data_IF_328112824384
#
_entry.id   IF_328112824384
#
_cell.length_a   1.000
_cell.length_b   1.000
_cell.length_c   1.000
_cell.angle_alpha   90.00
_cell.angle_beta   90.00
_cell.angle_gamma   90.00
#
_symmetry.space_group_name_H-M   'P 1'
#
loop_
_entity.id
_entity.type
_entity.pdbx_description
1 polymer ?
#
# COMPACT_ATOMS: atom_id res chain seq x y z
N UNK A 1 -34.97 -38.93 -63.76
CA UNK A 1 -35.67 -40.01 -64.38
C UNK A 1 -35.86 -41.43 -63.53
N UNK A 2 -36.84 -41.30 -63.18
CA UNK A 2 -37.09 -42.71 -62.35
C UNK A 2 -36.50 -43.74 -61.33
N UNK A 3 -37.24 -43.93 -60.42
CA UNK A 3 -36.74 -44.71 -59.07
C UNK A 3 -36.07 -45.55 -58.95
N UNK A 4 -36.19 -46.34 -57.62
CA UNK A 4 -35.71 -47.30 -56.57
C UNK A 4 -34.67 -47.82 -56.84
N UNK A 5 -34.48 -48.81 -55.31
CA UNK A 5 -34.49 -49.31 -54.28
C UNK A 5 -35.21 -50.76 -55.03
N UNK A 6 -34.54 -51.96 -54.17
CA UNK A 6 -34.72 -52.50 -52.60
C UNK A 6 -33.53 -53.22 -52.01
N UNK A 7 -33.55 -53.85 -50.46
CA UNK A 7 -33.32 -54.64 -49.86
C UNK A 7 -31.70 -55.06 -49.73
N UNK A 8 -30.96 -55.66 -48.54
CA UNK A 8 -31.20 -56.11 -47.36
C UNK A 8 -30.05 -56.21 -46.86
N UNK A 9 -29.79 -56.93 -45.71
CA UNK A 9 -30.30 -57.58 -44.89
C UNK A 9 -29.56 -57.59 -42.95
N UNK A 10 -30.69 -57.49 -42.27
CA UNK A 10 -30.68 -58.14 -40.58
C UNK A 10 -29.10 -58.18 -40.16
N UNK A 11 -29.09 -58.15 -38.85
CA UNK A 11 -28.79 -58.71 -37.81
C UNK A 11 -29.21 -57.08 -36.23
N UNK A 12 -30.03 -57.78 -35.42
CA UNK A 12 -30.51 -57.43 -34.07
C UNK A 12 -29.86 -58.27 -33.20
N UNK A 13 -29.57 -57.09 -32.10
CA UNK A 13 -29.80 -57.73 -30.56
C UNK A 13 -30.12 -56.09 -29.95
N UNK A 14 -30.97 -56.57 -29.05
CA UNK A 14 -31.54 -55.40 -27.80
C UNK A 14 -31.02 -55.74 -26.45
N UNK A 15 -30.41 -54.68 -25.70
CA UNK A 15 -31.05 -55.07 -24.21
C UNK A 15 -32.30 -53.83 -23.68
N UNK A 16 -32.59 -54.01 -22.92
CA UNK A 16 -33.69 -52.84 -22.31
C UNK A 16 -33.54 -51.78 -20.86
N UNK A 17 -34.53 -50.97 -20.70
CA UNK A 17 -34.59 -50.13 -20.08
C UNK A 17 -34.63 -48.53 -19.55
N UNK A 18 -35.84 -48.15 -20.60
CA UNK A 18 -36.72 -47.42 -19.88
C UNK A 18 -36.31 -46.56 -18.59
N UNK A 19 -36.60 -45.01 -18.82
CA UNK A 19 -37.26 -44.44 -18.96
C UNK A 19 -38.01 -43.84 -17.33
N UNK A 20 -38.32 -42.97 -16.83
CA UNK A 20 -39.20 -41.99 -17.69
C UNK A 20 -38.82 -40.38 -16.90
N UNK A 21 -39.64 -39.34 -18.11
CA UNK A 21 -39.58 -38.02 -18.16
C UNK A 21 -40.61 -37.78 -17.19
N UNK A 22 -41.07 -36.65 -16.20
CA UNK A 22 -41.78 -35.61 -16.65
C UNK A 22 -41.72 -34.09 -16.47
N UNK A 23 -41.98 -33.12 -17.37
CA UNK A 23 -41.61 -31.92 -17.61
C UNK A 23 -42.70 -31.16 -17.05
N UNK A 24 -42.43 -29.49 -17.34
CA UNK A 24 -43.37 -28.44 -17.04
C UNK A 24 -42.84 -27.60 -16.22
N UNK A 25 -42.74 -26.22 -16.76
CA UNK A 25 -42.54 -25.06 -16.03
C UNK A 25 -41.78 -23.96 -15.18
N UNK A 26 -41.49 -22.41 -15.73
CA UNK A 26 -40.44 -21.68 -14.70
C UNK A 26 -41.41 -21.57 -13.36
N UNK A 27 -40.97 -21.10 -12.37
CA UNK A 27 -41.24 -20.01 -11.95
C UNK A 27 -40.34 -19.46 -11.25
N UNK A 28 -40.36 -18.26 -10.34
CA UNK A 28 -39.09 -17.57 -9.62
C UNK A 28 -38.41 -18.25 -8.70
N UNK A 29 -37.15 -18.01 -8.60
CA UNK A 29 -36.52 -18.00 -6.92
C UNK A 29 -37.03 -16.98 -5.95
N UNK A 30 -37.73 -17.40 -5.22
CA UNK A 30 -38.19 -16.29 -4.08
C UNK A 30 -37.56 -16.39 -2.74
N UNK A 31 -37.16 -15.66 -2.25
CA UNK A 31 -36.42 -15.05 -1.25
C UNK A 31 -37.07 -16.11 0.13
N UNK A 32 -36.76 -17.22 0.78
CA UNK A 32 -37.23 -17.70 1.49
C UNK A 32 -36.24 -16.95 3.06
N UNK A 33 -36.80 -16.28 3.48
CA UNK A 33 -36.50 -15.21 4.81
C UNK A 33 -36.94 -16.37 6.36
N UNK A 34 -36.01 -16.70 6.77
CA UNK A 34 -36.59 -17.44 8.51
C UNK A 34 -35.16 -17.62 8.82
N UNK A 35 -35.37 -16.60 10.10
CA UNK A 35 -34.00 -16.65 11.29
C UNK A 35 -33.33 -17.79 12.06
N UNK A 36 -32.11 -18.28 11.91
CA UNK A 36 -31.32 -17.87 13.35
C UNK A 36 -29.85 -17.17 13.77
N UNK A 37 -30.17 -16.67 14.66
CA UNK A 37 -28.59 -15.59 15.08
C UNK A 37 -27.28 -16.43 14.93
N UNK A 38 -26.59 -16.11 14.88
CA UNK A 38 -24.95 -15.62 15.14
C UNK A 38 -24.07 -16.27 14.52
N UNK A 39 -22.97 -15.84 14.11
CA UNK A 39 -21.44 -15.56 13.54
C UNK A 39 -21.58 -15.70 11.51
N UNK A 40 -21.96 -13.82 12.18
CA UNK A 40 -22.25 -13.27 10.80
C UNK A 40 -20.59 -12.58 10.69
N UNK A 41 -19.59 -13.75 10.19
CA UNK A 41 -18.48 -13.52 9.96
C UNK A 41 -18.11 -13.49 8.69
N UNK A 42 -19.04 -12.91 7.42
CA UNK A 42 -18.94 -12.93 6.10
C UNK A 42 -17.50 -12.52 5.29
N UNK A 43 -16.60 -13.41 5.36
CA UNK A 43 -15.44 -14.09 5.04
C UNK A 43 -14.88 -13.10 4.20
N UNK A 44 -13.52 -12.76 5.27
CA UNK A 44 -12.04 -11.77 4.96
C UNK A 44 -11.08 -13.06 4.37
N UNK A 45 -11.65 -13.15 2.66
CA UNK A 45 -11.01 -13.77 1.70
C UNK A 45 -9.82 -12.92 1.34
N UNK A 46 -9.46 -11.63 1.47
CA UNK A 46 -8.46 -10.72 1.57
C UNK A 46 -7.32 -10.65 2.61
N UNK A 47 -5.89 -10.74 1.69
CA UNK A 47 -4.72 -10.93 2.47
C UNK A 47 -4.50 -9.15 2.16
N UNK A 48 -4.85 -8.66 3.12
CA UNK A 48 -4.88 -7.43 3.54
C UNK A 48 -3.60 -7.38 5.26
N UNK A 49 -2.86 -8.79 5.00
CA UNK A 49 -2.31 -8.91 6.47
C UNK A 49 -1.15 -7.48 6.29
N UNK A 50 -1.95 -7.16 7.40
CA UNK A 50 -1.11 -5.73 8.03
C UNK A 50 0.42 -6.48 8.90
N UNK A 51 1.45 -5.64 8.29
CA UNK A 51 2.88 -6.18 8.86
C UNK A 51 3.11 -4.94 9.53
N UNK A 52 3.72 -5.42 10.81
CA UNK A 52 4.49 -4.17 11.95
C UNK A 52 5.95 -4.39 11.26
N UNK A 53 6.19 -3.44 10.65
CA UNK A 53 7.65 -3.17 9.79
C UNK A 53 8.53 -2.91 11.26
N UNK A 54 9.34 -3.70 10.85
CA UNK A 54 10.98 -3.09 11.89
C UNK A 54 11.81 -2.08 11.14
N UNK A 55 12.11 -2.18 9.71
CA UNK A 55 12.79 -1.54 9.11
C UNK A 55 12.79 -1.55 6.93
N UNK A 56 13.22 -0.87 6.53
CA UNK A 56 13.44 -0.61 5.07
C UNK A 56 11.96 0.58 4.70
N UNK A 57 11.14 0.06 3.34
CA UNK A 57 10.05 0.89 2.55
C UNK A 57 8.74 0.10 3.43
N UNK A 58 7.66 0.84 3.68
CA UNK A 58 6.30 0.74 3.44
C UNK A 58 5.87 0.14 2.00
N UNK A 59 5.00 -1.01 2.30
CA UNK A 59 4.62 -1.91 0.74
C UNK A 59 3.17 -1.31 1.11
N UNK A 60 2.57 -0.80 0.25
CA UNK A 60 0.89 -0.42 -0.46
C UNK A 60 0.55 -1.82 -0.94
N UNK A 61 1.22 -3.41 -0.94
CA UNK A 61 0.41 -4.26 -1.22
C UNK A 61 1.05 -5.72 -1.13
N UNK A 62 0.86 -7.01 -1.26
CA UNK A 62 1.82 -8.02 -0.53
C UNK A 62 1.48 -9.27 -1.54
N UNK A 63 2.03 -9.97 -1.60
CA UNK A 63 2.08 -11.39 -2.06
C UNK A 63 3.08 -12.16 -1.88
N UNK A 64 2.41 -13.24 -0.97
CA UNK A 64 3.27 -14.25 -0.50
C UNK A 64 4.02 -15.20 -1.59
N UNK A 65 5.53 -15.63 -1.28
CA UNK A 65 6.35 -16.01 -2.33
C UNK A 65 6.31 -17.51 -1.57
N UNK A 66 6.59 -17.94 -0.53
CA UNK A 66 6.69 -18.97 0.22
C UNK A 66 6.92 -18.70 1.99
N UNK A 67 6.79 -19.71 2.93
CA UNK A 67 6.82 -20.11 4.01
C UNK A 67 7.74 -21.24 4.59
N UNK A 68 8.89 -20.53 5.92
CA UNK A 68 9.48 -22.00 6.21
C UNK A 68 9.21 -22.06 8.13
N UNK A 69 9.70 -22.70 8.62
CA UNK A 69 10.01 -22.94 9.66
C UNK A 69 8.32 -23.15 10.64
N UNK A 70 8.18 -22.90 11.31
CA UNK A 70 6.87 -23.69 12.30
C UNK A 70 5.97 -22.51 13.18
N UNK A 71 5.12 -22.01 12.95
CA UNK A 71 4.65 -21.33 13.46
C UNK A 71 4.32 -21.84 15.37
N UNK A 72 4.42 -20.36 16.32
CA UNK A 72 4.18 -21.32 17.56
C UNK A 72 2.68 -21.07 18.01
N UNK A 73 2.48 -21.42 18.87
CA UNK A 73 1.33 -21.82 19.50
C UNK A 73 1.02 -20.76 20.44
N UNK A 74 0.22 -19.51 19.77
CA UNK A 74 -0.19 -18.52 20.31
C UNK A 74 -1.42 -18.04 20.56
N UNK A 75 -1.67 -18.73 21.91
CA UNK A 75 -3.41 -18.56 22.48
C UNK A 75 -3.99 -17.23 23.23
N UNK A 76 -2.64 -16.61 24.06
CA UNK A 76 -3.22 -15.49 24.20
C UNK A 76 -3.01 -13.62 23.69
N UNK A 77 -3.12 -12.61 23.81
CA UNK A 77 -3.07 -11.54 23.08
C UNK A 77 -1.37 -11.25 24.05
N UNK A 78 -1.08 -11.22 25.43
CA UNK A 78 0.49 -11.71 25.76
C UNK A 78 1.02 -12.65 25.32
N UNK A 79 0.64 -13.14 24.11
CA UNK A 79 1.93 -14.69 23.85
C UNK A 79 1.88 -13.78 22.16
N UNK A 80 1.03 -12.99 21.67
CA UNK A 80 0.90 -12.53 20.62
C UNK A 80 2.33 -11.11 20.87
N UNK A 81 2.00 -10.39 21.93
CA UNK A 81 3.08 -9.04 22.19
C UNK A 81 4.48 -9.27 22.46
N UNK A 82 4.41 -10.80 23.54
CA UNK A 82 5.69 -11.01 23.76
C UNK A 82 5.97 -11.73 22.46
N UNK A 83 6.13 -12.44 21.06
CA UNK A 83 6.10 -12.70 20.22
C UNK A 83 6.46 -11.83 18.93
N UNK A 84 5.75 -10.57 18.99
CA UNK A 84 6.17 -9.72 18.57
C UNK A 84 7.23 -8.53 18.90
N UNK A 85 7.64 -9.10 20.07
CA UNK A 85 8.68 -7.99 20.56
C UNK A 85 10.17 -9.15 20.64
N UNK A 86 9.99 -10.45 20.42
CA UNK A 86 10.64 -11.18 20.19
C UNK A 86 11.31 -11.44 18.42
N UNK A 87 10.39 -10.96 17.41
CA UNK A 87 10.49 -10.70 16.44
C UNK A 87 11.35 -9.71 16.10
N UNK A 88 11.02 -8.29 16.58
CA UNK A 88 11.63 -7.24 16.47
C UNK A 88 13.19 -6.80 17.18
N UNK A 89 13.61 -7.61 18.17
CA UNK A 89 14.60 -8.25 18.94
C UNK A 89 15.54 -9.20 17.78
N UNK A 90 14.72 -9.88 17.08
CA UNK A 90 15.66 -10.61 15.91
C UNK A 90 16.12 -9.90 14.94
N UNK A 91 15.46 -9.32 14.34
CA UNK A 91 15.12 -7.82 13.49
C UNK A 91 16.48 -6.75 13.93
N UNK A 92 16.50 -6.87 15.15
CA UNK A 92 17.47 -5.35 15.36
C UNK A 92 18.92 -6.44 15.37
N UNK A 93 19.38 -7.36 15.58
CA UNK A 93 20.92 -8.82 15.46
C UNK A 93 20.87 -8.66 14.22
N UNK A 94 20.01 -9.20 12.80
CA UNK A 94 20.50 -9.17 11.49
C UNK A 94 20.24 -7.97 11.05
N UNK A 95 19.88 -6.72 11.47
CA UNK A 95 19.69 -5.67 10.94
C UNK A 95 20.90 -5.38 9.65
N UNK A 96 22.06 -4.86 10.00
CA UNK A 96 23.11 -3.77 9.94
C UNK A 96 23.36 -5.08 8.40
N UNK A 97 23.22 -6.63 8.50
CA UNK A 97 23.84 -7.52 7.77
C UNK A 97 22.84 -7.63 6.75
N UNK A 98 21.48 -7.52 6.65
CA UNK A 98 20.18 -7.48 6.17
C UNK A 98 20.55 -6.08 4.82
N UNK A 99 20.54 -5.06 5.85
CA UNK A 99 20.82 -3.81 4.77
C UNK A 99 21.87 -3.48 4.02
N UNK A 100 23.09 -4.02 4.52
CA UNK A 100 24.57 -3.98 3.62
C UNK A 100 24.52 -5.08 2.79
N UNK A 101 23.80 -6.19 2.49
CA UNK A 101 24.29 -7.06 1.69
C UNK A 101 23.02 -7.39 0.51
N UNK A 102 21.61 -7.42 1.69
CA UNK A 102 20.40 -8.15 0.75
C UNK A 102 19.07 -6.75 0.47
N UNK A 103 19.63 -5.84 1.25
CA UNK A 103 18.49 -4.31 0.85
C UNK A 103 18.99 -3.86 -0.19
N UNK A 104 17.98 -2.89 -0.58
CA UNK A 104 17.85 -1.66 -1.13
C UNK A 104 19.66 -0.91 -0.72
N UNK A 105 20.31 -0.46 -1.66
CA UNK A 105 20.42 -0.17 -2.74
C UNK A 105 21.19 -1.42 -3.50
N UNK A 106 21.74 -1.98 -2.58
CA UNK A 106 22.86 -3.22 -3.16
C UNK A 106 21.81 -4.78 -3.60
N UNK A 107 20.96 -4.66 -3.00
CA UNK A 107 19.98 -6.24 -3.21
C UNK A 107 18.81 -5.62 -4.11
N UNK A 108 17.49 -7.06 -3.63
CA UNK A 108 16.39 -7.05 -3.46
C UNK A 108 15.63 -6.75 -2.17
N UNK A 109 15.60 -7.13 -1.57
CA UNK A 109 15.14 -7.37 -0.20
C UNK A 109 15.15 -5.23 -0.06
N UNK A 110 13.65 -5.35 -0.03
CA UNK A 110 12.56 -3.84 0.54
C UNK A 110 11.97 -3.55 2.20
N UNK A 111 12.22 -4.45 2.62
CA UNK A 111 11.18 -4.69 4.07
C UNK A 111 11.81 -5.87 4.91
N UNK A 112 11.46 -5.40 6.29
CA UNK A 112 11.92 -6.38 7.23
C UNK A 112 11.04 -6.20 8.27
N UNK A 113 9.92 -7.00 8.89
CA UNK A 113 9.09 -7.09 9.79
C UNK A 113 8.50 -8.11 10.62
N UNK A 114 7.37 -8.19 10.91
CA UNK A 114 6.59 -8.98 11.60
C UNK A 114 4.93 -9.10 10.59
N UNK A 115 4.17 -10.42 10.53
CA UNK A 115 2.66 -10.29 10.22
C UNK A 115 1.84 -10.76 11.49
N UNK A 116 0.33 -10.24 11.38
CA UNK A 116 -0.46 -10.85 12.23
C UNK A 116 -0.44 -12.41 12.62
N UNK A 117 0.03 -13.26 12.27
CA UNK A 117 0.15 -14.58 12.04
C UNK A 117 1.47 -15.38 12.48
N UNK A 118 2.19 -14.44 12.87
CA UNK A 118 3.27 -14.47 13.73
C UNK A 118 4.53 -14.65 13.18
N UNK A 119 4.78 -15.17 11.75
CA UNK A 119 5.77 -14.91 10.86
C UNK A 119 6.69 -13.77 10.98
N UNK A 120 8.32 -14.06 10.97
CA UNK A 120 9.06 -12.80 10.36
C UNK A 120 8.88 -12.42 8.87
N UNK A 121 8.85 -11.57 8.60
CA UNK A 121 8.79 -11.34 7.11
C UNK A 121 10.10 -10.18 6.19
N UNK A 122 10.22 -11.40 5.34
CA UNK A 122 10.91 -10.66 4.16
C UNK A 122 10.16 -10.15 3.03
N UNK A 123 10.26 -9.29 2.91
CA UNK A 123 9.82 -8.48 0.86
C UNK A 123 10.71 -8.09 0.13
N UNK A 124 10.61 -8.58 -1.28
CA UNK A 124 11.40 -8.17 -1.84
C UNK A 124 10.47 -7.25 -2.61
N UNK A 125 11.68 -6.70 -3.60
CA UNK A 125 11.04 -5.92 -4.84
C UNK A 125 10.54 -6.84 -5.86
N UNK A 126 8.98 -6.38 -6.54
CA UNK A 126 8.50 -7.44 -7.45
C UNK A 126 9.67 -7.67 -8.80
N UNK A 127 9.88 -8.80 -9.12
CA UNK A 127 10.66 -9.42 -9.99
C UNK A 127 10.85 -10.63 -10.05
N UNK A 128 11.95 -11.20 -10.04
CA UNK A 128 12.16 -13.10 -9.97
C UNK A 128 13.38 -13.08 -9.26
N UNK A 129 12.99 -13.05 -8.21
CA UNK A 129 13.65 -13.39 -6.72
C UNK A 129 14.49 -14.97 -7.24
N UNK A 130 15.44 -15.19 -6.61
CA UNK A 130 15.81 -16.61 -6.89
C UNK A 130 15.68 -17.50 -5.43
N UNK A 131 15.15 -19.03 -5.55
CA UNK A 131 15.38 -19.13 -4.30
C UNK A 131 16.74 -19.49 -3.76
N UNK A 132 17.53 -19.64 -4.49
CA UNK A 132 18.55 -19.54 -3.74
C UNK A 132 19.14 -18.42 -3.05
N UNK A 133 18.98 -17.34 -3.12
CA UNK A 133 18.61 -16.01 -2.26
C UNK A 133 17.99 -16.22 -1.18
N UNK A 134 16.15 -16.60 -1.08
CA UNK A 134 15.40 -16.94 -0.13
C UNK A 134 16.19 -17.89 0.67
N UNK A 135 16.63 -18.80 0.59
CA UNK A 135 17.36 -19.93 0.91
C UNK A 135 18.79 -19.44 2.22
N UNK A 136 19.64 -18.57 1.44
CA UNK A 136 20.87 -18.06 2.00
C UNK A 136 20.35 -16.80 3.07
N UNK A 137 19.18 -16.07 2.57
CA UNK A 137 18.25 -15.33 3.93
C UNK A 137 17.85 -15.94 4.74
N UNK A 138 16.95 -16.97 4.86
CA UNK A 138 16.38 -17.92 5.81
C UNK A 138 17.59 -18.35 6.60
N UNK A 139 18.79 -19.08 5.85
CA UNK A 139 19.82 -19.42 6.96
C UNK A 139 20.14 -18.25 7.81
N UNK A 140 20.60 -17.30 7.36
CA UNK A 140 20.85 -15.70 8.57
C UNK A 140 20.03 -15.64 9.36
N UNK A 141 18.28 -15.39 9.02
CA UNK A 141 17.29 -15.39 10.25
C UNK A 141 17.32 -16.67 10.94
N UNK A 142 17.71 -17.81 10.32
CA UNK A 142 17.64 -19.27 11.43
C UNK A 142 18.42 -19.41 12.24
N UNK A 143 20.08 -19.03 11.46
CA UNK A 143 21.28 -19.17 13.15
C UNK A 143 20.83 -17.93 13.88
N UNK A 144 20.76 -16.65 13.31
CA UNK A 144 20.37 -15.83 14.18
C UNK A 144 19.64 -16.07 15.46
N UNK A 145 18.20 -16.43 15.27
CA UNK A 145 16.95 -16.88 15.91
C UNK A 145 17.60 -18.36 16.51
N UNK A 146 18.68 -19.01 16.23
CA UNK A 146 19.09 -20.08 17.12
C UNK A 146 19.89 -19.51 18.49
N UNK A 147 20.81 -18.47 18.11
CA UNK A 147 21.69 -17.77 19.08
C UNK A 147 20.80 -16.98 20.19
N UNK A 148 19.49 -16.91 19.87
CA UNK A 148 18.36 -16.24 21.02
C UNK A 148 17.42 -17.52 21.36
N UNK A 149 17.95 -18.45 20.76
CA UNK A 149 16.96 -19.59 21.32
C UNK A 149 16.17 -20.42 20.89
N UNK A 150 15.65 -19.58 20.06
CA UNK A 150 13.93 -20.09 19.21
C UNK A 150 14.88 -21.64 18.26
N UNK A 151 13.87 -22.40 17.81
CA UNK A 151 14.11 -23.04 17.01
C UNK A 151 13.02 -23.37 15.70
N UNK A 152 13.28 -23.46 14.99
CA UNK A 152 11.80 -23.26 13.49
C UNK A 152 11.75 -22.39 13.36
N UNK A 153 12.37 -20.80 13.42
CA UNK A 153 11.97 -19.85 13.40
C UNK A 153 10.74 -19.60 12.23
N UNK A 154 10.02 -18.94 12.14
CA UNK A 154 8.66 -18.94 11.38
C UNK A 154 9.38 -17.84 10.03
N UNK A 155 9.18 -17.96 9.20
CA UNK A 155 9.78 -17.18 8.00
C UNK A 155 8.79 -16.66 6.89
N UNK A 156 8.06 -15.83 6.08
CA UNK A 156 7.77 -15.72 5.28
C UNK A 156 8.12 -14.92 4.24
N UNK A 157 8.57 -15.14 2.94
CA UNK A 157 9.18 -14.36 2.07
C UNK A 157 8.06 -13.71 0.97
N UNK A 158 7.73 -12.79 0.89
CA UNK A 158 7.29 -12.19 -0.15
C UNK A 158 7.26 -10.91 -0.89
N UNK A 159 6.65 -10.71 -2.29
CA UNK A 159 6.80 -9.33 -3.06
C UNK A 159 5.41 -8.18 -2.16
N UNK A 160 6.46 -7.02 -1.86
CA UNK A 160 5.83 -5.51 -1.89
C UNK A 160 5.61 -4.80 -2.61
N UNK A 161 4.42 -4.18 -3.09
CA UNK A 161 4.62 -3.06 -3.75
C UNK A 161 4.72 -1.21 -3.15
N UNK A 162 5.91 -0.84 -3.78
CA UNK A 162 6.69 0.28 -3.25
C UNK A 162 6.40 1.58 -3.71
N UNK A 163 6.19 2.92 -2.82
CA UNK A 163 6.56 3.80 -4.33
C UNK A 163 7.07 5.02 -2.70
N UNK A 164 8.27 4.91 -3.04
CA UNK A 164 9.18 6.11 -1.97
C UNK A 164 9.80 7.72 -2.88
N UNK A 165 9.90 8.36 -2.46
CA UNK A 165 10.70 9.65 -3.07
C UNK A 165 12.06 9.82 -1.58
N UNK A 166 12.77 9.30 -2.01
CA UNK A 166 13.96 9.88 -0.98
C UNK A 166 15.20 10.58 -1.09
N UNK A 167 14.95 11.57 -0.23
CA UNK A 167 15.62 13.22 0.00
C UNK A 167 17.22 12.63 -0.08
N UNK A 168 18.03 12.81 -1.28
CA UNK A 168 19.36 12.55 -0.92
C UNK A 168 20.55 14.09 -0.15
N UNK A 169 19.79 15.07 -0.98
CA UNK A 169 20.46 16.38 -0.28
C UNK A 169 19.14 17.29 -0.51
N UNK A 170 18.59 17.93 1.23
CA UNK A 170 17.86 18.24 1.15
C UNK A 170 17.66 20.14 0.81
N UNK A 171 19.12 20.07 1.01
CA UNK A 171 19.88 21.46 0.79
C UNK A 171 19.65 22.18 -0.92
N UNK A 172 20.14 20.86 -1.83
CA UNK A 172 20.24 21.14 -2.88
C UNK A 172 18.44 20.31 -3.91
N UNK A 173 18.29 20.15 -2.94
CA UNK A 173 16.64 19.56 -3.89
C UNK A 173 16.61 18.66 -4.66
N UNK A 174 17.38 17.08 -4.37
CA UNK A 174 17.79 15.87 -4.49
C UNK A 174 16.86 14.77 -4.45
N UNK A 175 16.36 14.53 -5.12
CA UNK A 175 15.57 13.62 -4.32
C UNK A 175 16.00 12.31 -5.41
N UNK A 176 16.04 11.22 -4.70
CA UNK A 176 15.89 9.84 -5.60
C UNK A 176 14.99 9.04 -5.44
N UNK A 177 13.71 8.51 -7.16
CA UNK A 177 12.34 7.90 -6.82
C UNK A 177 12.64 6.74 -6.73
N UNK A 178 11.99 5.39 -5.89
CA UNK A 178 12.18 4.23 -5.84
C UNK A 178 11.94 3.51 -7.11
N UNK A 179 13.13 2.62 -7.80
CA UNK A 179 13.03 2.24 -9.03
C UNK A 179 13.68 2.93 -10.27
N UNK A 180 14.55 3.50 -9.84
CA UNK A 180 15.81 5.18 -10.97
C UNK A 180 16.70 3.86 -11.00
N UNK A 181 17.75 4.16 -11.66
CA UNK A 181 19.14 3.15 -11.30
C UNK A 181 20.02 4.00 -11.18
N UNK A 182 20.97 3.16 -9.91
CA UNK A 182 21.51 3.51 -9.17
C UNK A 182 23.13 3.70 -9.41
N UNK A 183 22.88 3.37 -10.52
CA UNK A 183 24.96 3.09 -11.35
C UNK A 183 25.46 4.60 -11.49
N UNK A 184 24.70 5.95 -11.20
CA UNK A 184 25.58 6.90 -11.23
C UNK A 184 25.20 7.83 -10.19
N UNK A 185 24.68 7.45 -9.07
CA UNK A 185 24.72 7.93 -7.52
C UNK A 185 26.01 7.92 -6.83
N UNK A 186 26.45 8.59 -5.95
CA UNK A 186 27.64 9.32 -5.40
C UNK A 186 27.71 7.70 -4.11
N UNK A 187 28.88 7.39 -3.39
CA UNK A 187 29.08 6.96 -2.05
C UNK A 187 28.17 7.49 -0.90
N UNK A 188 28.18 8.44 -0.97
CA UNK A 188 27.27 9.46 0.04
C UNK A 188 25.69 9.13 -0.50
N UNK A 189 25.30 9.10 -1.57
CA UNK A 189 23.93 8.89 -1.96
C UNK A 189 23.44 7.86 -1.41
N UNK A 190 24.16 6.63 -2.46
CA UNK A 190 24.30 5.46 -1.80
C UNK A 190 24.21 5.20 0.04
N UNK A 191 25.43 5.69 0.57
CA UNK A 191 24.77 5.63 2.03
C UNK A 191 23.97 6.25 2.72
N UNK A 192 23.24 7.14 2.07
CA UNK A 192 21.75 7.57 2.46
C UNK A 192 20.53 7.04 2.07
N UNK A 193 20.92 6.49 0.83
CA UNK A 193 19.97 4.95 0.96
C UNK A 193 19.73 3.82 1.70
N UNK A 194 21.24 3.67 2.11
CA UNK A 194 21.47 2.12 2.96
C UNK A 194 21.01 3.12 4.73
N UNK A 195 20.97 4.18 5.14
CA UNK A 195 20.64 4.84 6.62
C UNK A 195 18.71 4.60 6.55
N UNK A 196 18.53 5.14 5.37
CA UNK A 196 17.05 5.01 4.79
C UNK A 196 16.39 3.61 5.10
N UNK A 197 17.36 2.93 5.00
CA UNK A 197 16.62 1.50 4.70
C UNK A 197 16.67 0.93 6.44
N UNK A 198 17.63 1.35 6.98
CA UNK A 198 17.62 1.41 8.52
C UNK A 198 16.28 1.87 9.29
N UNK A 199 16.10 2.56 8.63
CA UNK A 199 14.44 3.24 9.49
C UNK A 199 13.13 2.46 9.56
N UNK A 200 12.81 2.77 10.71
CA UNK A 200 11.38 2.05 10.42
C UNK A 200 10.44 3.01 9.83
N UNK A 201 9.69 2.50 8.30
CA UNK A 201 8.84 3.03 7.82
C UNK A 201 7.43 3.91 8.21
N UNK A 202 7.80 5.41 8.34
CA UNK A 202 6.70 5.81 8.34
C UNK A 202 5.22 5.63 8.13
N UNK A 203 4.34 4.34 8.66
CA UNK A 203 2.97 4.10 8.09
C UNK A 203 2.03 5.23 8.12
N UNK A 204 1.51 5.02 7.41
CA UNK A 204 -0.62 5.99 7.50
C UNK A 204 -1.43 5.24 8.42
N UNK A 205 -1.72 6.26 9.69
CA UNK A 205 -2.39 6.11 10.81
C UNK A 205 -3.91 5.29 9.90
N UNK A 206 -3.99 4.32 9.51
CA UNK A 206 -5.26 4.30 8.62
C UNK A 206 -5.98 3.15 9.95
N UNK A 207 -7.27 3.86 10.22
CA UNK A 207 -8.12 2.73 10.96
C UNK A 207 -9.20 1.94 10.18
N UNK A 208 -8.58 1.14 9.67
CA UNK A 208 -9.50 0.08 8.64
C UNK A 208 -10.81 -0.29 9.20
N UNK A 209 -11.90 0.03 8.82
CA UNK A 209 -13.29 -0.30 8.86
C UNK A 209 -13.40 -1.74 8.52
N UNK A 210 -13.13 -2.13 6.93
CA UNK A 210 -12.85 -3.29 6.11
C UNK A 210 -11.50 -3.03 5.22
N UNK A 211 -12.04 -4.60 4.65
CA UNK A 211 -11.03 -4.67 3.13
C UNK A 211 -11.66 -5.98 2.28
N UNK A 212 -11.14 -5.65 0.63
CA UNK A 212 -12.09 -6.65 -0.18
C UNK A 212 -11.32 -6.37 -1.35
N UNK A 213 -11.77 -7.55 -2.00
CA UNK A 213 -11.20 -7.90 -3.38
C UNK A 213 -10.25 -8.65 -3.00
N UNK A 214 -8.98 -8.65 -4.02
CA UNK A 214 -7.66 -9.37 -3.80
C UNK A 214 -6.95 -7.95 -4.42
N UNK A 215 -5.72 -7.91 -4.42
CA UNK A 215 -4.41 -7.45 -4.83
C UNK A 215 -3.78 -8.45 -5.70
N UNK A 216 -3.60 -8.24 -7.07
CA UNK A 216 -3.17 -8.76 -8.35
C UNK A 216 -1.58 -9.12 -8.22
N UNK A 217 -1.19 -10.33 -8.50
CA UNK A 217 0.46 -10.17 -8.74
C UNK A 217 0.89 -9.26 -9.78
N UNK A 218 1.53 -8.04 -9.22
CA UNK A 218 2.05 -7.08 -10.41
C UNK A 218 3.79 -6.87 -10.72
N UNK A 219 4.11 -7.74 -11.61
CA UNK A 219 5.39 -8.35 -11.62
C UNK A 219 5.84 -7.21 -12.28
N UNK A 220 6.04 -6.37 -12.83
CA UNK A 220 6.63 -5.30 -13.08
C UNK A 220 6.12 -3.98 -13.67
N UNK A 221 6.88 -3.00 -13.77
CA UNK A 221 6.22 -1.53 -14.03
C UNK A 221 4.97 -1.35 -14.63
N UNK A 222 5.24 -2.29 -16.10
CA UNK A 222 3.72 -1.98 -17.23
C UNK A 222 2.46 -2.68 -16.45
N UNK A 223 3.22 -3.90 -15.60
CA UNK A 223 1.45 -4.82 -15.13
C UNK A 223 1.11 -3.55 -13.83
N UNK A 224 2.07 -3.12 -13.31
CA UNK A 224 1.70 -1.87 -12.38
C UNK A 224 0.58 -0.82 -12.99
N UNK A 225 1.47 -0.17 -14.02
CA UNK A 225 0.50 0.86 -14.68
C UNK A 225 -0.73 0.36 -15.25
N UNK A 226 -0.91 -0.82 -16.00
CA UNK A 226 -1.72 -1.29 -16.58
C UNK A 226 -2.70 -1.63 -15.19
N UNK A 227 -2.60 -1.44 -13.86
CA UNK A 227 -3.59 -1.64 -12.55
C UNK A 227 -3.48 -0.55 -12.41
N UNK A 228 -3.09 0.41 -12.08
CA UNK A 228 -3.47 1.87 -11.97
C UNK A 228 -4.24 2.12 -12.80
N UNK A 229 -4.42 2.19 -14.28
CA UNK A 229 -5.32 2.34 -14.81
C UNK A 229 -6.50 1.86 -14.75
N UNK A 230 -6.65 0.37 -14.74
CA UNK A 230 -7.76 -0.47 -14.60
C UNK A 230 -8.77 0.38 -13.05
N UNK A 231 -8.21 0.68 -12.18
CA UNK A 231 -8.49 1.29 -10.74
C UNK A 231 -9.08 2.52 -11.02
N UNK A 232 -8.21 3.37 -12.24
CA UNK A 232 -9.00 4.62 -12.25
C UNK A 232 -9.90 4.94 -13.51
N UNK A 233 -9.86 3.86 -14.43
CA UNK A 233 -11.43 3.71 -14.72
C UNK A 233 -12.37 3.03 -14.08
N UNK A 234 -11.85 1.99 -13.13
CA UNK A 234 -13.30 2.05 -12.39
C UNK A 234 -13.95 3.10 -11.37
N UNK A 235 -12.33 3.67 -10.78
CA UNK A 235 -13.09 4.95 -9.90
C UNK A 235 -13.68 5.94 -10.89
N UNK A 236 -13.55 6.57 -11.80
CA UNK A 236 -14.20 7.28 -12.61
C UNK A 236 -15.38 6.94 -13.06
N UNK A 237 -15.75 5.85 -13.22
CA UNK A 237 -17.22 5.02 -13.71
C UNK A 237 -18.11 4.88 -12.47
N UNK A 238 -17.59 4.88 -10.92
CA UNK A 238 -18.23 4.38 -9.99
C UNK A 238 -18.85 6.67 -8.88
N UNK A 239 -17.57 6.83 -9.56
CA UNK A 239 -17.97 8.51 -8.76
C UNK A 239 -19.33 9.09 -8.85
N UNK A 240 -19.73 8.68 -9.81
CA UNK A 240 -21.14 9.71 -10.02
C UNK A 240 -22.55 8.84 -8.70
N UNK A 241 -21.68 7.87 -8.66
CA UNK A 241 -22.62 6.99 -7.62
C UNK A 241 -22.31 6.69 -6.21
N UNK A 242 -20.85 7.62 -5.90
CA UNK A 242 -20.31 7.65 -4.45
C UNK A 242 -20.46 9.38 -3.75
N UNK A 243 -20.73 10.32 -4.82
CA UNK A 243 -20.97 11.46 -4.52
C UNK A 243 -22.20 11.70 -3.97
N UNK A 244 -23.42 10.74 -3.51
CA UNK A 244 -24.58 10.66 -2.77
C UNK A 244 -24.08 10.96 -1.50
N UNK A 245 -23.32 9.78 -1.17
CA UNK A 245 -22.55 9.43 0.32
C UNK A 245 -21.40 10.84 0.51
N UNK A 246 -20.58 11.01 0.34
CA UNK A 246 -19.74 12.55 0.09
C UNK A 246 -20.69 13.32 0.61
N UNK A 247 -21.97 13.63 -0.19
CA UNK A 247 -23.05 14.88 -0.35
C UNK A 247 -23.48 14.72 1.10
N UNK A 248 -23.63 13.42 1.86
CA UNK A 248 -23.82 13.05 3.03
C UNK A 248 -22.92 13.34 4.31
N UNK A 249 -22.16 13.81 3.31
CA UNK A 249 -20.63 13.49 4.73
C UNK A 249 -20.74 12.04 5.06
N UNK A 250 -21.23 10.94 4.45
CA UNK A 250 -21.02 9.88 5.15
C UNK A 250 -19.90 9.48 4.68
N UNK A 251 -19.26 9.46 3.49
CA UNK A 251 -17.55 9.11 2.73
C UNK A 251 -16.70 10.56 2.69
N UNK A 252 -15.81 10.65 3.18
CA UNK A 252 -15.16 11.79 3.37
C UNK A 252 -13.90 12.16 2.29
N UNK A 253 -13.32 10.40 1.17
CA UNK A 253 -12.77 10.43 0.42
C UNK A 253 -12.93 9.32 -0.39
N UNK A 254 -12.85 9.64 -1.72
CA UNK A 254 -12.85 8.38 -2.32
C UNK A 254 -11.58 8.50 -3.34
N UNK A 255 -11.33 7.42 -4.13
CA UNK A 255 -10.31 7.51 -4.47
C UNK A 255 -9.42 6.15 -5.06
N UNK A 256 -7.94 6.40 -5.37
CA UNK A 256 -7.34 4.97 -5.68
C UNK A 256 -5.64 4.47 -5.38
N UNK A 257 -5.66 4.49 -4.63
CA UNK A 257 -4.04 4.03 -3.96
C UNK A 257 -2.87 3.44 -5.38
N UNK A 258 -1.90 2.82 -5.19
CA UNK A 258 -1.01 2.18 -6.57
C UNK A 258 -1.73 0.93 -6.46
N UNK A 259 -1.95 0.19 -5.36
CA UNK A 259 -2.73 -1.37 -5.73
C UNK A 259 -4.34 -1.30 -5.12
N UNK A 260 -5.07 -0.75 -4.97
CA UNK A 260 -6.69 -0.42 -4.64
C UNK A 260 -6.91 0.45 -4.50
N UNK A 261 -8.63 0.79 -4.54
CA UNK A 261 -9.18 1.58 -4.60
C UNK A 261 -9.40 1.91 -2.96
N UNK A 262 -9.41 3.69 -2.92
CA UNK A 262 -9.52 4.00 -1.08
C UNK A 262 -10.75 4.58 -0.73
N UNK A 263 -11.63 4.66 -0.12
CA UNK A 263 -12.77 4.84 0.43
C UNK A 263 -12.91 4.69 2.40
N UNK A 264 -12.65 6.22 2.49
CA UNK A 264 -12.55 6.71 3.65
C UNK A 264 -13.80 7.18 4.37
N UNK A 265 -14.39 6.44 5.39
CA UNK A 265 -15.58 6.40 6.10
C UNK A 265 -15.24 7.61 7.06
N UNK A 266 -16.74 8.07 7.13
CA UNK A 266 -16.32 9.28 8.09
C UNK A 266 -16.79 9.00 9.77
N UNK A 267 -15.37 9.05 10.13
CA UNK A 267 -15.35 7.91 11.50
C UNK A 267 -16.73 8.38 12.94
N UNK A 268 -17.40 9.56 12.61
CA UNK A 268 -18.14 9.70 13.46
C UNK A 268 -19.42 9.32 13.19
N UNK A 269 -19.33 8.24 12.27
CA UNK A 269 -20.71 7.33 12.53
C UNK A 269 -20.91 6.27 12.90
N UNK A 270 -22.17 5.51 13.86
CA UNK A 270 -22.25 4.75 14.58
C UNK A 270 -21.88 3.15 13.48
N UNK A 271 -20.93 2.59 13.86
CA UNK A 271 -20.22 1.24 13.33
C UNK A 271 -21.31 0.42 12.70
N UNK A 272 -22.80 -0.10 13.01
CA UNK A 272 -23.47 -0.09 12.31
C UNK A 272 -24.13 0.36 10.87
N UNK A 273 -23.99 1.56 11.03
CA UNK A 273 -24.28 2.58 9.80
C UNK A 273 -23.07 2.65 8.68
N UNK A 274 -21.18 2.49 9.61
CA UNK A 274 -20.42 2.11 8.78
C UNK A 274 -20.18 0.66 8.36
N UNK A 275 -21.06 -0.41 8.55
CA UNK A 275 -20.86 -1.82 7.90
C UNK A 275 -21.87 -1.58 6.78
N UNK A 276 -22.52 -0.43 7.28
CA UNK A 276 -24.21 -0.67 6.12
C UNK A 276 -23.16 -0.11 4.62
N UNK A 277 -22.48 1.28 4.87
CA UNK A 277 -21.87 1.93 4.00
C UNK A 277 -21.01 1.11 2.94
N UNK A 278 -20.60 0.38 3.92
CA UNK A 278 -19.20 -0.19 3.35
C UNK A 278 -19.68 -1.24 2.46
N UNK A 279 -20.79 -2.06 2.38
CA UNK A 279 -21.13 -2.97 2.06
C UNK A 279 -22.03 -2.51 0.77
N UNK A 280 -22.52 -1.31 0.61
CA UNK A 280 -23.30 -0.78 -0.21
C UNK A 280 -22.38 -0.18 -1.14
N UNK A 281 -21.17 0.74 -0.73
CA UNK A 281 -20.15 1.54 -1.77
C UNK A 281 -19.77 -0.19 -1.91
N UNK A 282 -19.16 -0.86 -1.76
CA UNK A 282 -18.65 -2.15 -2.31
C UNK A 282 -19.44 -2.97 -3.44
N UNK A 283 -20.83 -3.22 -2.82
CA UNK A 283 -21.31 -3.66 -4.34
C UNK A 283 -21.55 -2.76 -5.06
N UNK A 284 -21.52 -1.28 -5.10
CA UNK A 284 -21.60 -0.18 -6.21
C UNK A 284 -19.99 -0.37 -7.14
N UNK A 285 -18.98 -0.86 -6.20
CA UNK A 285 -17.81 -0.88 -6.75
C UNK A 285 -17.55 -2.32 -7.71
N UNK A 286 -17.64 -3.14 -6.93
CA UNK A 286 -17.72 -4.59 -7.64
C UNK A 286 -18.99 -4.63 -8.79
N UNK A 287 -19.86 -3.92 -9.15
CA UNK A 287 -20.67 -4.37 -10.38
C UNK A 287 -20.13 -3.17 -11.38
N UNK A 288 -19.09 -1.82 -11.66
CA UNK A 288 -18.68 -1.65 -12.58
C UNK A 288 -17.53 -2.27 -12.72
N UNK A 289 -16.27 -2.83 -11.80
CA UNK A 289 -15.31 -3.65 -11.95
C UNK A 289 -15.61 -4.56 -12.93
N UNK A 290 -16.82 -5.29 -12.32
CA UNK A 290 -17.25 -6.44 -13.28
C UNK A 290 -17.60 -6.22 -14.58
N UNK A 291 -17.41 -4.94 -15.17
CA UNK A 291 -17.82 -4.49 -16.64
C UNK A 291 -16.41 -4.65 -17.07
N UNK A 292 -15.31 -4.25 -16.08
CA UNK A 292 -13.62 -4.40 -17.20
C UNK A 292 -13.73 -5.39 -16.58
N UNK A 293 -14.70 -6.43 -16.70
CA UNK A 293 -13.73 -7.60 -16.72
C UNK A 293 -12.25 -8.21 -15.17
N UNK A 294 -12.62 -7.06 -14.16
CA UNK A 294 -11.89 -7.50 -12.95
C UNK A 294 -13.46 -7.36 -11.99
N UNK A 295 -12.75 -9.35 -10.98
CA UNK A 295 -13.51 -10.40 -10.23
C UNK A 295 -13.41 -9.72 -9.09
N UNK A 296 -12.40 -9.41 -8.75
CA UNK A 296 -12.00 -9.21 -7.12
C UNK A 296 -11.53 -7.90 -6.90
N UNK A 297 -11.99 -6.57 -7.41
CA UNK A 297 -11.47 -5.67 -7.28
C UNK A 297 -11.28 -5.16 -5.67
N UNK A 298 -9.79 -4.78 -5.41
CA UNK A 298 -9.20 -4.50 -3.97
C UNK A 298 -10.01 -2.70 -3.62
N UNK A 299 -10.73 -2.81 -2.78
CA UNK A 299 -10.93 -2.01 -1.72
C UNK A 299 -10.70 -2.10 -0.57
N UNK A 300 -9.82 -0.89 0.20
CA UNK A 300 -9.47 -0.91 1.70
C UNK A 300 -10.64 0.79 2.30
N UNK A 301 -11.39 0.13 3.30
CA UNK A 301 -12.56 0.96 3.79
C UNK A 301 -11.49 1.38 5.52
N UNK A 302 -11.53 2.77 5.37
CA UNK A 302 -10.70 2.97 6.60
C UNK A 302 -11.58 4.13 7.94
N UNK A 303 -11.47 4.65 8.49
CA UNK A 303 -12.11 6.26 9.48
C UNK A 303 -11.30 7.08 9.17
N UNK A 304 -12.04 8.20 9.18
CA UNK A 304 -11.09 9.90 9.23
C UNK A 304 -11.97 10.64 9.58
N UNK A 305 -11.68 11.62 9.49
CA UNK A 305 -12.57 13.58 9.91
C UNK A 305 -12.53 13.96 8.58
N UNK A 306 -13.62 14.40 7.99
CA UNK A 306 -13.55 15.84 7.46
C UNK A 306 -13.08 17.24 7.78
N UNK A 307 -11.26 16.67 7.81
CA UNK A 307 -11.13 18.37 7.72
C UNK A 307 -11.42 19.43 6.95
N UNK A 308 -12.50 20.37 7.19
CA UNK A 308 -12.82 21.19 6.15
C UNK A 308 -11.89 22.08 6.42
N UNK A 309 -11.54 23.27 5.57
CA UNK A 309 -10.52 24.03 5.35
C UNK A 309 -10.88 25.36 6.66
N UNK A 310 -10.89 24.96 7.97
CA UNK A 310 -11.75 26.00 8.81
C UNK A 310 -10.95 26.04 10.16
N UNK A 311 -10.20 27.59 10.61
CA UNK A 311 -9.48 27.97 11.14
C UNK A 311 -8.26 26.49 12.12
N UNK A 312 -7.03 26.85 11.89
CA UNK A 312 -5.66 26.15 13.13
C UNK A 312 -6.36 26.04 14.55
N UNK A 313 -7.62 25.24 14.79
CA UNK A 313 -8.05 24.91 16.46
C UNK A 313 -7.26 23.86 17.04
N UNK A 314 -6.17 24.57 17.37
CA UNK A 314 -5.56 23.82 18.65
C UNK A 314 -5.88 22.94 18.85
N UNK A 315 -4.94 21.83 18.20
CA UNK A 315 -4.94 20.33 18.77
C UNK A 315 -4.15 20.04 20.19
N UNK A 316 -4.14 20.84 21.14
CA UNK A 316 -3.94 20.51 22.14
C UNK A 316 -3.27 19.11 22.02
N UNK A 317 -2.34 19.21 22.81
CA UNK A 317 -1.17 18.03 23.24
C UNK A 317 -2.03 17.22 24.28
N UNK A 318 -2.60 16.00 23.85
CA UNK A 318 -3.05 15.10 25.31
C UNK A 318 -1.86 14.62 25.88
N UNK A 319 -1.04 15.09 26.92
CA UNK A 319 -0.14 14.39 27.51
C UNK A 319 -0.55 13.10 28.44
N UNK A 320 -0.29 12.01 28.12
CA UNK A 320 -0.64 11.08 28.95
C UNK A 320 -0.66 11.69 30.47
N UNK A 321 -0.77 10.97 32.01
CA UNK A 321 -0.99 12.17 32.85
C UNK A 321 -0.38 10.69 33.57
N UNK A 322 0.68 10.55 33.76
CA UNK A 322 1.76 10.09 34.83
C UNK A 322 2.38 10.85 35.84
N UNK A 323 1.46 10.65 37.26
CA UNK A 323 1.84 11.78 38.28
C UNK A 323 2.36 10.55 39.08
N UNK A 324 3.53 12.04 39.49
CA UNK A 324 4.51 11.56 40.28
C UNK A 324 5.45 12.86 40.74
N UNK A 325 5.00 12.67 42.30
CA UNK A 325 5.88 13.47 43.79
C UNK A 325 6.05 15.17 42.86
N UNK A 326 6.36 15.94 44.70
CA UNK A 326 6.22 17.50 44.66
C UNK A 326 7.30 17.89 44.78
N UNK A 327 8.29 18.99 45.02
CA UNK A 327 9.30 19.26 45.50
C UNK A 327 9.56 20.93 44.80
N UNK A 328 9.80 22.17 45.41
CA UNK A 328 9.60 23.42 45.41
C UNK A 328 11.04 23.86 44.69
N UNK A 329 10.39 25.19 44.34
CA UNK A 329 11.51 26.55 43.93
C UNK A 329 12.55 26.08 42.56
N UNK A 330 12.43 27.22 42.05
CA UNK A 330 13.69 28.28 41.25
C UNK A 330 14.37 27.36 39.79
N UNK A 331 14.23 27.40 38.61
CA UNK A 331 14.66 29.10 38.44
C UNK A 331 14.21 29.37 36.93
N UNK A 332 13.86 30.80 36.85
CA UNK A 332 13.33 31.59 35.71
C UNK A 332 14.78 32.28 34.89
N UNK A 333 14.77 31.84 33.73
CA UNK A 333 16.03 32.26 32.64
C UNK A 333 15.95 31.60 31.22
N UNK A 334 16.03 32.01 29.69
CA UNK A 334 15.83 31.36 28.63
C UNK A 334 14.75 31.67 28.00
N UNK A 335 13.62 32.29 28.34
CA UNK A 335 12.64 32.21 27.50
C UNK A 335 12.38 33.63 26.94
N UNK A 336 13.15 34.56 26.62
CA UNK A 336 13.12 35.81 26.00
C UNK A 336 14.30 35.97 25.02
N UNK A 337 13.98 35.41 23.89
CA UNK A 337 15.08 36.15 22.60
C UNK A 337 13.86 35.88 21.44
N UNK A 338 14.34 36.42 19.94
CA UNK A 338 13.79 36.45 18.83
C UNK A 338 11.98 36.64 18.98
N UNK A 339 11.49 37.71 19.08
CA UNK A 339 10.60 37.99 18.33
C UNK A 339 10.34 39.45 17.56
N UNK A 340 10.02 40.10 16.40
CA UNK A 340 10.06 41.24 16.05
C UNK A 340 11.85 42.21 16.32
N UNK A 341 11.52 43.56 15.41
CA UNK A 341 10.98 44.04 14.19
C UNK A 341 12.01 44.92 13.49
N UNK A 342 12.42 45.86 12.46
CA UNK A 342 11.27 45.98 11.48
C UNK A 342 11.81 46.33 10.28
N UNK A 343 10.91 47.10 9.27
CA UNK A 343 11.58 47.09 7.95
C UNK A 343 12.59 48.93 7.09
N UNK A 344 12.59 48.30 6.29
CA UNK A 344 12.72 49.51 5.36
C UNK A 344 14.43 50.92 5.12
N UNK A 345 15.00 50.68 3.72
CA UNK A 345 14.67 51.85 3.68
C UNK A 345 16.37 52.88 3.55
N UNK A 346 17.19 53.60 2.84
CA UNK A 346 17.39 53.80 1.97
C UNK A 346 18.52 53.97 0.68
N UNK A 347 19.01 54.08 -0.22
CA UNK A 347 19.70 54.77 -1.46
C UNK A 347 21.37 55.23 -1.18
N UNK A 348 21.95 55.09 -1.86
CA UNK A 348 22.83 55.70 -3.13
C UNK A 348 24.21 55.86 -2.04
N UNK A 349 25.67 56.00 -3.04
CA UNK A 349 26.06 56.69 -4.66
C UNK A 349 27.12 55.55 -4.90
N UNK A 350 27.46 55.33 -6.52
CA UNK A 350 28.00 55.12 -7.65
C UNK A 350 29.34 55.10 -7.02
N UNK A 351 30.69 54.08 -8.11
CA UNK A 351 31.18 54.79 -8.96
C UNK A 351 31.93 53.99 -9.86
N UNK A 352 32.25 53.96 -10.85
CA UNK A 352 32.41 53.10 -12.05
C UNK A 352 33.97 52.92 -12.33
N UNK A 353 34.25 51.54 -12.72
CA UNK A 353 35.15 51.44 -13.80
C UNK A 353 35.02 50.55 -14.79
N UNK A 354 35.11 50.37 -16.00
CA UNK A 354 35.38 49.42 -17.21
C UNK A 354 36.79 48.79 -17.60
N UNK A 355 36.32 47.46 -18.39
CA UNK A 355 37.26 46.73 -19.95
C UNK A 355 37.02 45.21 -19.42
N UNK A 356 37.24 44.26 -20.65
CA UNK A 356 37.38 43.41 -20.94
C UNK A 356 37.01 42.63 -22.02
N UNK A 357 37.23 42.58 -23.05
CA UNK A 357 36.62 41.57 -24.35
C UNK A 357 37.54 40.75 -24.49
N UNK A 358 37.18 39.32 -25.05
CA UNK A 358 37.33 38.53 -25.72
C UNK A 358 36.18 37.64 -26.03
N UNK A 359 36.03 36.80 -27.31
CA UNK A 359 35.30 35.68 -27.84
C UNK A 359 36.12 34.71 -28.29
N UNK A 360 35.53 33.48 -28.06
CA UNK A 360 36.21 32.82 -29.15
C UNK A 360 35.25 31.28 -28.79
N UNK A 361 34.96 30.81 -30.31
CA UNK A 361 33.97 29.87 -30.25
C UNK A 361 35.31 28.42 -30.52
N UNK A 362 34.76 27.21 -30.41
CA UNK A 362 34.53 26.84 -31.40
C UNK A 362 33.50 25.47 -31.11
N UNK A 363 33.60 23.99 -32.20
CA UNK A 363 31.58 23.46 -32.19
C UNK A 363 32.44 22.16 -31.69
N UNK A 364 31.12 21.57 -31.45
CA UNK A 364 30.21 20.47 -31.24
C UNK A 364 31.08 18.81 -31.55
N UNK A 365 30.68 18.52 -30.52
CA UNK A 365 30.62 16.57 -30.92
C UNK A 365 29.12 16.59 -30.61
N UNK A 366 28.50 15.83 -31.69
CA UNK A 366 27.11 15.52 -31.74
C UNK A 366 26.87 14.02 -31.56
N UNK A 367 26.78 13.37 -30.23
CA UNK A 367 26.35 12.34 -29.20
C UNK A 367 24.75 12.32 -28.95
N UNK A 368 24.24 11.78 -30.07
CA UNK A 368 22.82 11.10 -29.66
C UNK A 368 22.40 10.84 -29.07
N UNK A 369 21.84 10.99 -27.83
CA UNK A 369 21.12 9.83 -26.73
C UNK A 369 19.88 10.26 -26.77
N UNK A 370 19.11 9.33 -26.82
CA UNK A 370 17.61 9.42 -27.44
C UNK A 370 16.63 9.69 -25.62
N UNK A 371 16.20 10.97 -26.06
CA UNK A 371 15.39 11.58 -24.59
C UNK A 371 14.11 10.43 -24.22
N UNK A 372 14.59 9.57 -23.15
CA UNK A 372 13.55 8.64 -22.50
C UNK A 372 13.04 9.73 -22.01
N UNK A 373 11.06 9.01 -22.08
CA UNK A 373 10.30 9.82 -21.64
C UNK A 373 10.32 10.49 -20.11
N UNK A 374 10.81 11.10 -19.32
CA UNK A 374 10.34 11.95 -18.05
C UNK A 374 9.23 12.50 -18.31
N UNK A 375 8.56 11.66 -17.90
CA UNK A 375 6.70 12.07 -17.86
C UNK A 375 6.74 12.73 -16.62
N UNK A 376 6.53 14.30 -16.85
CA UNK A 376 6.22 15.53 -16.20
C UNK A 376 4.92 14.94 -15.46
N UNK A 377 4.95 15.51 -14.27
CA UNK A 377 3.97 15.65 -13.10
C UNK A 377 2.37 16.12 -14.04
N UNK A 378 1.73 14.96 -13.69
CA UNK A 378 -0.52 15.30 -13.59
C UNK A 378 -1.01 14.50 -12.45
N UNK A 379 -0.29 13.98 -11.52
CA UNK A 379 -0.80 13.34 -9.95
C UNK A 379 -1.34 14.70 -9.56
N UNK A 380 -2.52 15.56 -9.71
CA UNK A 380 -3.14 15.98 -8.86
C UNK A 380 -3.66 14.82 -8.16
N UNK A 381 -3.97 14.48 -6.81
CA UNK A 381 -5.08 14.04 -6.41
C UNK A 381 -6.52 15.00 -6.84
N UNK A 382 -7.34 14.50 -7.27
CA UNK A 382 -8.72 14.61 -7.75
C UNK A 382 -9.56 14.79 -6.43
N UNK A 383 -9.28 15.89 -5.44
CA UNK A 383 -10.04 16.67 -4.46
C UNK A 383 -11.00 17.36 -5.38
N UNK A 384 -11.62 16.91 -4.94
CA UNK A 384 -13.44 17.13 -5.38
C UNK A 384 -13.71 18.27 -4.43
N UNK A 385 -13.26 19.37 -4.19
CA UNK A 385 -13.43 20.44 -3.50
C UNK A 385 -14.22 21.36 -3.84
N UNK A 386 -15.53 20.74 -3.97
CA UNK A 386 -16.71 21.87 -4.37
C UNK A 386 -16.85 22.96 -3.58
N UNK A 387 -16.18 24.29 -3.84
CA UNK A 387 -16.65 25.47 -2.95
C UNK A 387 -18.22 26.22 -3.99
N UNK A 388 -18.88 25.48 -3.33
CA UNK A 388 -20.45 26.26 -3.71
C UNK A 388 -19.91 27.89 -3.11
N UNK A 389 -20.17 28.88 -3.80
CA UNK A 389 -20.43 29.98 -3.95
C UNK A 389 -22.18 30.56 -3.61
N UNK A 390 -22.20 30.22 -2.44
CA UNK A 390 -23.93 31.03 -2.09
C UNK A 390 -24.12 32.16 -2.98
N UNK A 391 -25.52 32.69 -3.40
CA UNK A 391 -25.92 33.71 -3.94
C UNK A 391 -27.66 34.22 -3.45
#
# INVERSE_FOLDING_TARGET
MIRKSDTLLITLLLFFGVLIFPASADDSVQLSQESNNSENSEVSNVDFDYYTYFFGLYSQGNNVITRYGKLPVLETEDQNERWDFTLEELSNEIKDTVVSKYMYPNGEVMTCGANAKGYFVILFKYGNVNESLINEIYTLIDDSAKEMGIQDIPVEFGYGTYRQEITLNSEQGIYHWFGESTENLSESDIYTLEEVMKEKPTTPVQKIVAAYGKIPLLKDQNEIITWAEKLSAIAGSTQNKINPYMKKGQVITYGRELTRLEVGINETLPSKEKDTIVKEIYEIIYKEARKQNVTGVPVIFDEGIFINDVESADLGVVEETANLSASEEKNASLLNKLNNNNNNNNNNNNNNSDNGSSSNENESSKNNSTPGFGLLGSWACLYGGWRLRNK
#
